data_IF_213171355133
#
_entry.id   IF_213171355133
#
_cell.length_a   1.000
_cell.length_b   1.000
_cell.length_c   1.000
_cell.angle_alpha   90.00
_cell.angle_beta   90.00
_cell.angle_gamma   90.00
#
_symmetry.space_group_name_H-M   'P 1'
#
loop_
_entity.id
_entity.type
_entity.pdbx_description
1 polymer ?
#
# COMPACT_ATOMS: atom_id res chain seq x y z
N UNK A 1 -16.70 -13.14 18.69
CA UNK A 1 -15.59 -13.12 17.73
C UNK A 1 -15.93 -11.93 16.94
N UNK A 2 -15.88 -11.31 16.23
CA UNK A 2 -16.00 -10.72 15.19
C UNK A 2 -15.94 -11.78 13.72
N UNK A 3 -16.73 -11.39 12.91
CA UNK A 3 -16.67 -12.18 11.45
C UNK A 3 -14.89 -11.91 11.03
N UNK A 4 -14.50 -10.58 10.99
CA UNK A 4 -13.05 -10.05 10.57
C UNK A 4 -11.88 -11.19 10.88
N UNK A 5 -12.71 -10.90 12.99
CA UNK A 5 -11.49 -11.84 13.31
C UNK A 5 -11.34 -13.48 13.36
N UNK A 6 -12.73 -13.98 12.75
CA UNK A 6 -12.67 -15.47 12.31
C UNK A 6 -12.32 -15.45 10.86
N UNK A 7 -12.66 -14.51 9.97
CA UNK A 7 -12.08 -15.07 8.09
C UNK A 7 -10.33 -14.73 8.61
N UNK A 8 -9.89 -13.81 9.45
CA UNK A 8 -8.36 -13.29 9.39
C UNK A 8 -8.04 -14.90 10.48
N UNK A 9 -8.35 -15.36 11.12
CA UNK A 9 -7.55 -16.89 11.44
C UNK A 9 -7.75 -17.86 10.83
N UNK A 10 -8.87 -18.14 9.77
CA UNK A 10 -8.88 -18.65 8.98
C UNK A 10 -7.79 -18.75 7.92
N UNK A 11 -7.47 -17.83 7.29
CA UNK A 11 -6.67 -17.15 6.34
C UNK A 11 -5.22 -17.16 6.89
N UNK A 12 -4.63 -17.29 8.47
CA UNK A 12 -3.54 -17.53 9.01
C UNK A 12 -3.78 -19.64 8.54
N UNK A 13 -4.71 -19.98 8.79
CA UNK A 13 -4.99 -21.55 8.66
C UNK A 13 -4.39 -21.85 7.58
N UNK A 14 -5.49 -21.18 6.44
CA UNK A 14 -5.27 -21.56 5.28
C UNK A 14 -3.59 -21.35 4.97
N UNK A 15 -2.97 -20.27 5.54
CA UNK A 15 -1.32 -20.36 5.32
C UNK A 15 -0.20 -21.28 5.54
N UNK A 16 -0.69 -21.96 6.78
CA UNK A 16 -0.23 -23.05 7.21
C UNK A 16 -0.56 -24.26 7.08
N UNK A 17 -2.27 -24.89 6.33
CA UNK A 17 -2.51 -25.58 5.68
C UNK A 17 -2.12 -26.37 4.64
N UNK A 18 -1.50 -25.60 3.59
CA UNK A 18 -1.41 -26.15 2.32
C UNK A 18 0.45 -26.27 2.12
N UNK A 19 0.59 -27.49 1.58
CA UNK A 19 1.97 -27.77 1.11
C UNK A 19 2.06 -26.66 -0.23
N UNK A 20 2.59 -25.41 -0.34
CA UNK A 20 3.04 -24.54 -1.26
C UNK A 20 3.63 -25.57 -2.48
N UNK A 21 3.37 -27.03 -2.67
CA UNK A 21 3.51 -27.60 -4.47
C UNK A 21 2.52 -27.27 -5.36
N UNK A 22 1.28 -26.77 -5.06
CA UNK A 22 0.24 -26.73 -6.05
C UNK A 22 -1.22 -25.19 -5.77
N UNK A 23 -0.29 -24.16 -5.03
CA UNK A 23 -0.69 -23.19 -4.80
C UNK A 23 0.06 -22.14 -5.15
N UNK A 24 -0.41 -20.93 -6.43
CA UNK A 24 0.20 -19.90 -6.54
C UNK A 24 0.99 -18.85 -5.50
N UNK A 25 0.36 -18.78 -4.44
CA UNK A 25 1.00 -18.40 -2.71
C UNK A 25 2.22 -19.40 -2.52
N UNK A 26 3.61 -18.64 -2.72
CA UNK A 26 4.57 -19.59 -2.57
C UNK A 26 5.35 -18.75 -0.99
N UNK A 27 6.33 -19.37 -0.76
CA UNK A 27 6.80 -18.89 0.87
C UNK A 27 7.05 -17.59 0.69
N UNK A 28 7.53 -17.11 -0.11
CA UNK A 28 7.93 -15.53 -0.35
C UNK A 28 6.50 -14.39 0.03
N UNK A 29 5.25 -15.12 -0.77
CA UNK A 29 3.89 -14.58 -0.27
C UNK A 29 3.65 -14.36 1.55
N UNK A 30 4.08 -16.14 2.08
CA UNK A 30 3.42 -16.33 3.54
C UNK A 30 4.59 -14.96 4.03
N UNK A 31 5.47 -15.14 3.31
CA UNK A 31 6.86 -14.24 4.98
C UNK A 31 5.95 -12.94 4.50
N UNK A 32 5.97 -12.16 3.49
CA UNK A 32 5.24 -10.98 2.94
C UNK A 32 4.19 -10.88 4.15
N UNK A 33 3.11 -11.30 4.04
CA UNK A 33 1.79 -11.83 4.59
C UNK A 33 2.01 -11.43 6.28
N UNK A 34 2.71 -12.01 6.79
CA UNK A 34 3.10 -12.16 8.52
C UNK A 34 4.03 -11.16 8.87
N UNK A 35 4.61 -10.66 7.81
CA UNK A 35 5.91 -9.47 8.32
C UNK A 35 5.08 -8.61 9.03
N UNK A 36 5.34 -8.45 10.02
CA UNK A 36 4.66 -6.95 11.00
C UNK A 36 5.57 -5.82 10.90
N UNK A 37 4.72 -4.84 11.18
CA UNK A 37 5.61 -3.29 11.46
C UNK A 37 6.32 -3.27 12.49
N UNK A 38 7.27 -2.57 11.94
CA UNK A 38 8.38 -2.64 13.53
C UNK A 38 6.94 -1.62 14.53
N UNK A 39 7.56 -1.86 15.80
CA UNK A 39 6.54 -1.08 17.19
C UNK A 39 7.43 0.42 17.11
N UNK A 40 5.71 0.79 16.56
CA UNK A 40 5.95 1.92 17.03
C UNK A 40 5.11 2.44 18.51
N UNK A 41 6.45 2.87 19.05
CA UNK A 41 5.90 3.33 20.14
C UNK A 41 4.47 3.73 20.20
N UNK A 42 3.73 3.41 20.91
CA UNK A 42 2.18 3.92 21.39
C UNK A 42 1.03 3.72 20.15
N UNK A 43 1.17 3.30 19.39
CA UNK A 43 -0.64 3.08 18.41
C UNK A 43 -0.65 1.92 17.62
N UNK A 44 -1.60 1.48 18.71
CA UNK A 44 -2.66 0.12 17.71
C UNK A 44 -3.34 1.09 16.96
N UNK A 45 -3.28 -0.30 15.86
CA UNK A 45 -3.53 0.74 14.58
C UNK A 45 -4.47 -0.30 14.32
N UNK A 46 -5.36 -0.63 13.84
CA UNK A 46 -6.70 -0.78 13.66
C UNK A 46 -6.72 -1.58 12.34
N UNK A 47 -6.94 -2.57 11.89
CA UNK A 47 -6.51 -2.94 10.53
C UNK A 47 -7.99 -2.13 9.76
N UNK A 48 -6.59 -1.70 8.66
CA UNK A 48 -7.78 -0.53 7.58
C UNK A 48 -8.93 -1.04 7.19
N UNK A 49 -9.84 -0.24 7.54
CA UNK A 49 -11.30 -0.77 6.98
C UNK A 49 -11.61 -0.20 5.34
N UNK A 50 -10.63 0.96 5.33
CA UNK A 50 -10.88 1.17 3.97
C UNK A 50 -9.84 0.99 2.88
N UNK A 51 -10.10 0.27 1.54
CA UNK A 51 -9.01 0.16 0.37
C UNK A 51 -8.05 1.68 0.11
N UNK A 52 -8.62 3.02 0.24
CA UNK A 52 -7.74 4.68 0.45
C UNK A 52 -7.10 4.09 1.89
N UNK A 53 -5.21 4.23 1.73
CA UNK A 53 -4.68 4.15 2.72
C UNK A 53 -3.52 3.21 2.25
N UNK A 54 -1.96 3.63 2.71
CA UNK A 54 -0.97 2.57 2.47
C UNK A 54 -1.55 0.93 3.34
N UNK A 55 -1.20 0.00 2.70
CA UNK A 55 -1.23 -1.13 3.95
C UNK A 55 -0.79 -0.97 5.21
N UNK A 56 -1.89 -1.33 6.14
CA UNK A 56 -1.06 -1.60 7.22
C UNK A 56 -0.61 -3.35 7.19
N UNK A 57 0.48 -3.53 8.00
CA UNK A 57 1.35 -4.87 8.40
C UNK A 57 0.64 -5.44 9.74
N UNK A 58 0.12 -6.95 9.71
CA UNK A 58 0.78 -7.42 9.00
C UNK A 58 -0.30 -7.77 7.54
N UNK A 59 0.08 -7.97 5.96
CA UNK A 59 -0.86 -8.17 5.17
C UNK A 59 -1.85 -8.78 5.06
N UNK A 60 -2.15 -9.78 5.76
CA UNK A 60 -3.17 -10.81 5.78
C UNK A 60 -4.21 -10.33 7.01
N UNK A 61 -4.27 -9.51 7.89
CA UNK A 61 -5.23 -8.83 8.02
C UNK A 61 -6.16 -7.72 7.28
N UNK A 62 -4.91 -7.19 6.37
CA UNK A 62 -5.45 -6.03 5.80
C UNK A 62 -6.16 -6.46 4.83
N UNK A 63 -6.26 -7.89 4.04
CA UNK A 63 -6.57 -8.42 3.31
C UNK A 63 -8.29 -9.15 3.58
N UNK A 64 -8.02 -9.97 4.94
CA UNK A 64 -8.91 -10.38 5.45
C UNK A 64 -10.36 -9.43 5.49
N UNK A 65 -9.81 -8.06 6.28
CA UNK A 65 -10.51 -6.86 6.68
C UNK A 65 -11.57 -6.47 5.34
N UNK A 66 -10.77 -6.93 4.00
CA UNK A 66 -11.26 -6.43 2.54
C UNK A 66 -12.08 -7.32 2.45
N UNK A 67 -11.80 -8.66 2.52
CA UNK A 67 -12.62 -9.81 1.98
C UNK A 67 -14.03 -9.71 2.80
N UNK A 68 -14.15 -9.86 3.95
CA UNK A 68 -15.39 -9.45 4.68
C UNK A 68 -16.09 -8.39 4.63
N UNK A 69 -15.25 -7.10 4.11
CA UNK A 69 -16.21 -5.94 3.55
C UNK A 69 -16.83 -6.50 2.27
N UNK A 70 -16.40 -7.18 1.52
CA UNK A 70 -16.88 -7.50 0.67
C UNK A 70 -18.06 -8.79 0.69
N UNK A 71 -17.94 -9.69 1.61
CA UNK A 71 -18.81 -10.37 1.85
C UNK A 71 -19.97 -10.37 3.00
N UNK A 72 -19.92 -9.03 3.60
CA UNK A 72 -20.97 -8.11 4.03
C UNK A 72 -21.91 -7.40 2.79
N UNK A 73 -20.77 -6.27 2.15
CA UNK A 73 -21.50 -5.49 1.28
C UNK A 73 -22.33 -6.29 0.30
N UNK A 74 -21.84 -7.32 -0.30
CA UNK A 74 -21.55 -7.70 -1.86
C UNK A 74 -20.73 -6.75 -2.30
N UNK A 75 -20.06 -6.01 -2.20
CA UNK A 75 -19.17 -5.70 -3.42
C UNK A 75 -18.12 -5.44 -3.39
N UNK A 76 -17.20 -5.00 -4.03
CA UNK A 76 -15.86 -5.45 -4.28
C UNK A 76 -15.36 -3.78 -3.60
N UNK A 77 -14.47 -4.13 -2.62
CA UNK A 77 -13.36 -2.78 -1.99
C UNK A 77 -13.11 -1.96 -2.86
N UNK A 78 -12.31 -2.22 -3.56
CA UNK A 78 -11.66 -1.72 -5.30
C UNK A 78 -12.33 -0.77 -5.56
N UNK A 79 -13.54 -1.04 -5.79
CA UNK A 79 -14.14 0.07 -6.49
C UNK A 79 -14.18 1.14 -6.26
N UNK A 80 -14.10 1.12 -4.67
CA UNK A 80 -14.21 2.68 -3.83
C UNK A 80 -12.60 3.14 -4.38
N UNK A 81 -11.79 3.17 -5.28
CA UNK A 81 -10.84 3.52 -5.52
C UNK A 81 -10.76 4.77 -6.58
N UNK A 82 -10.30 6.03 -6.58
CA UNK A 82 -10.13 7.11 -7.19
C UNK A 82 -9.51 6.07 -8.41
N UNK A 83 -9.62 7.00 -10.00
CA UNK A 83 -9.04 7.18 -11.25
C UNK A 83 -8.17 7.89 -11.25
N UNK A 84 -6.97 7.21 -11.97
CA UNK A 84 -6.16 8.30 -12.24
C UNK A 84 -5.86 8.46 -13.07
N UNK A 85 -6.07 9.40 -14.43
CA UNK A 85 -6.41 9.21 -15.88
C UNK A 85 -5.23 9.82 -16.55
N UNK A 86 -4.07 9.96 -15.79
CA UNK A 86 -2.88 10.18 -16.39
C UNK A 86 -1.76 8.81 -15.74
N UNK A 87 -2.21 8.06 -15.63
CA UNK A 87 -1.59 6.80 -15.29
C UNK A 87 -2.44 5.90 -15.31
N UNK A 88 -1.97 5.53 -16.81
CA UNK A 88 -2.68 4.66 -17.33
C UNK A 88 -2.41 2.75 -16.76
N UNK A 89 -3.77 2.67 -16.23
CA UNK A 89 -3.76 1.18 -15.45
C UNK A 89 -3.89 0.11 -16.59
N UNK A 90 -3.36 -1.26 -16.82
CA UNK A 90 -2.99 -2.05 -17.52
C UNK A 90 -3.68 -3.39 -16.85
N UNK A 91 -4.51 -4.20 -17.70
CA UNK A 91 -5.40 -5.40 -16.82
C UNK A 91 -4.61 -6.11 -16.08
N UNK A 92 -5.43 -5.58 -14.87
CA UNK A 92 -5.69 -6.26 -13.45
C UNK A 92 -6.29 -7.16 -13.38
N UNK A 93 -6.05 -8.19 -12.31
CA UNK A 93 -6.78 -9.18 -12.25
C UNK A 93 -7.95 -9.34 -12.12
N UNK A 94 -8.31 -7.93 -10.77
CA UNK A 94 -9.96 -7.94 -10.68
C UNK A 94 -10.89 -6.76 -11.40
N UNK A 95 -9.93 -6.54 -12.27
CA UNK A 95 -10.62 -5.58 -13.53
C UNK A 95 -10.70 -6.56 -15.06
N UNK A 96 -10.89 -7.72 -14.96
CA UNK A 96 -11.49 -9.08 -15.39
C UNK A 96 -12.31 -9.01 -14.97
N UNK A 97 -13.60 -8.97 -15.08
CA UNK A 97 -15.09 -8.78 -14.92
C UNK A 97 -14.98 -10.26 -14.71
N UNK A 98 -14.45 -11.33 -15.09
CA UNK A 98 -15.02 -12.27 -14.95
C UNK A 98 -14.45 -12.98 -13.75
N UNK A 99 -13.07 -12.83 -12.79
CA UNK A 99 -12.62 -12.65 -11.92
C UNK A 99 -13.46 -12.38 -10.59
N UNK A 100 -13.48 -11.07 -10.95
CA UNK A 100 -14.35 -10.24 -10.10
C UNK A 100 -15.66 -10.99 -9.85
N UNK A 101 -16.20 -11.18 -10.64
CA UNK A 101 -18.00 -11.63 -10.42
C UNK A 101 -17.80 -12.63 -9.63
N UNK A 102 -16.79 -13.94 -10.28
CA UNK A 102 -16.86 -15.56 -9.50
C UNK A 102 -15.86 -15.30 -7.70
N UNK A 103 -15.41 -14.31 -7.54
CA UNK A 103 -14.74 -13.94 -6.66
C UNK A 103 -15.63 -13.64 -5.35
N UNK A 104 -16.45 -12.34 -6.20
CA UNK A 104 -17.71 -11.72 -5.40
C UNK A 104 -18.94 -13.15 -4.72
N UNK A 105 -19.52 -14.48 -6.36
CA UNK A 105 -20.35 -15.37 -6.21
C UNK A 105 -19.63 -15.95 -4.87
N UNK A 106 -18.38 -16.26 -5.38
CA UNK A 106 -18.10 -17.10 -4.03
C UNK A 106 -17.88 -16.52 -2.39
N UNK A 107 -17.59 -15.63 -2.29
CA UNK A 107 -17.75 -15.16 -0.88
C UNK A 107 -19.29 -14.66 -0.78
N UNK A 108 -20.06 -14.33 -1.36
CA UNK A 108 -21.58 -14.74 -1.22
C UNK A 108 -22.02 -16.07 -0.40
N UNK A 109 -21.47 -16.85 -1.25
CA UNK A 109 -21.69 -18.17 -0.59
C UNK A 109 -21.10 -18.63 0.49
N UNK A 110 -19.81 -18.46 0.83
CA UNK A 110 -19.34 -18.19 2.60
C UNK A 110 -20.01 -17.70 2.82
N UNK A 111 -20.52 -16.46 2.89
CA UNK A 111 -21.03 -15.99 4.01
C UNK A 111 -22.95 -16.35 4.18
N UNK A 112 -23.46 -16.23 3.34
CA UNK A 112 -24.50 -17.16 3.65
C UNK A 112 -24.53 -18.13 4.12
N UNK A 113 -23.87 -19.28 3.81
CA UNK A 113 -23.31 -20.52 4.10
C UNK A 113 -22.82 -20.04 6.18
N UNK A 114 -22.38 -19.59 6.04
CA UNK A 114 -21.12 -19.31 7.01
C UNK A 114 -21.35 -20.06 8.52
N UNK A 115 -22.80 -19.75 8.92
CA UNK A 115 -23.50 -20.50 10.35
C UNK A 115 -23.13 -21.91 10.17
N UNK A 116 -23.65 -22.86 8.93
CA UNK A 116 -23.41 -23.77 8.46
C UNK A 116 -22.59 -24.59 7.94
N UNK A 117 -21.60 -24.13 7.61
CA UNK A 117 -20.02 -24.96 7.37
C UNK A 117 -19.34 -25.04 8.51
N UNK A 118 -18.96 -26.58 8.76
CA UNK A 118 -18.03 -26.54 9.37
C UNK A 118 -16.13 -25.82 9.04
N UNK A 119 -15.40 -26.30 10.16
CA UNK A 119 -14.29 -25.16 10.18
C UNK A 119 -13.31 -25.70 8.95
N UNK A 120 -13.48 -26.70 8.66
CA UNK A 120 -12.85 -27.61 7.14
C UNK A 120 -13.39 -26.80 6.17
N UNK A 121 -14.97 -26.96 5.56
CA UNK A 121 -15.54 -26.21 5.10
C UNK A 121 -15.43 -25.00 4.58
N UNK A 122 -14.91 -24.10 5.44
CA UNK A 122 -14.74 -22.78 5.54
C UNK A 122 -13.41 -22.50 4.89
N UNK A 123 -12.42 -23.00 5.32
CA UNK A 123 -10.89 -22.99 5.09
C UNK A 123 -10.74 -23.64 3.89
N UNK A 124 -11.26 -24.69 3.26
CA UNK A 124 -11.38 -25.23 1.35
C UNK A 124 -12.41 -23.72 0.96
N UNK A 125 -13.09 -23.05 1.07
CA UNK A 125 -13.76 -22.08 0.55
C UNK A 125 -13.05 -21.12 0.54
N UNK A 126 -12.45 -20.78 1.88
CA UNK A 126 -11.61 -19.42 1.80
C UNK A 126 -10.21 -19.70 0.84
N UNK A 127 -9.56 -20.88 1.06
CA UNK A 127 -8.31 -21.00 0.16
C UNK A 127 -8.72 -21.57 -1.81
N UNK A 128 -9.95 -21.64 -1.83
CA UNK A 128 -10.55 -21.68 -3.16
C UNK A 128 -10.59 -19.99 -3.74
N UNK A 129 -11.01 -19.11 -2.86
CA UNK A 129 -11.36 -17.98 -2.92
C UNK A 129 -10.09 -17.65 -3.15
N UNK A 130 -8.55 -17.70 -2.43
CA UNK A 130 -7.38 -16.81 -2.25
C UNK A 130 -6.96 -17.25 -4.07
N UNK A 131 -6.88 -18.56 -4.01
CA UNK A 131 -6.41 -19.21 -5.28
C UNK A 131 -6.80 -18.28 -7.00
N UNK A 132 -8.28 -18.26 -6.42
CA UNK A 132 -8.89 -17.68 -7.67
C UNK A 132 -8.65 -16.16 -7.59
N UNK A 133 -7.75 -15.15 -6.91
CA UNK A 133 -7.84 -13.96 -6.38
C UNK A 133 -6.55 -13.89 -7.14
N UNK A 134 -5.47 -14.83 -6.50
CA UNK A 134 -4.11 -15.51 -6.91
C UNK A 134 -2.91 -13.80 -6.19
N UNK A 135 -2.25 -13.70 -6.41
CA UNK A 135 -0.88 -12.87 -6.14
C UNK A 135 -1.57 -11.37 -6.31
N UNK A 136 -2.13 -10.99 -7.67
CA UNK A 136 -2.22 -10.18 -8.50
C UNK A 136 -3.55 -9.44 -7.19
N UNK A 137 -5.01 -10.60 -7.52
CA UNK A 137 -5.88 -9.99 -6.92
C UNK A 137 -5.95 -9.82 -5.31
N UNK A 138 -5.05 -10.12 -4.67
CA UNK A 138 -4.78 -9.61 -3.36
C UNK A 138 -4.01 -8.48 -3.18
N UNK A 139 -3.25 -8.43 -3.69
CA UNK A 139 -2.41 -6.94 -4.01
C UNK A 139 -3.21 -6.03 -4.16
N UNK A 140 -3.93 -6.41 -5.27
CA UNK A 140 -5.35 -5.70 -5.67
C UNK A 140 -6.07 -4.89 -4.28
N UNK A 141 -6.48 -5.94 -3.08
CA UNK A 141 -7.32 -5.68 -2.05
C UNK A 141 -6.09 -4.85 -1.66
N UNK A 142 -5.05 -5.11 -1.17
CA UNK A 142 -4.17 -3.65 -0.67
C UNK A 142 -4.31 -2.25 -1.46
N UNK A 143 -4.87 -1.66 -2.44
CA UNK A 143 -5.00 -0.94 -2.86
C UNK A 143 -3.97 -0.86 -4.06
N UNK A 144 -2.93 -1.78 -4.00
CA UNK A 144 -1.50 -1.78 -5.07
C UNK A 144 -2.22 -1.63 -6.89
N UNK A 145 -1.61 -1.05 -7.72
CA UNK A 145 -2.25 -0.75 -8.72
C UNK A 145 -1.05 -1.43 -9.58
N UNK A 146 -1.21 -1.23 -11.16
CA UNK A 146 -0.32 -2.14 -12.28
C UNK A 146 -0.60 -0.95 -13.47
N UNK A 147 0.73 -0.34 -14.04
CA UNK A 147 0.68 0.29 -14.68
C UNK A 147 2.09 -0.31 -15.95
N UNK A 148 2.09 -0.22 -17.26
CA UNK A 148 3.39 -0.59 -17.72
C UNK A 148 4.40 -0.63 -16.57
N UNK A 149 5.38 -1.46 -17.23
CA UNK A 149 7.20 -1.55 -15.81
C UNK A 149 6.75 -2.32 -14.66
N UNK A 150 5.10 -1.90 -14.32
CA UNK A 150 5.57 -2.46 -12.80
C UNK A 150 5.79 -4.16 -12.64
N UNK A 151 6.24 -4.59 -11.32
CA UNK A 151 6.19 -5.92 -10.58
C UNK A 151 5.48 -6.16 -9.40
N UNK A 152 4.79 -7.62 -9.81
CA UNK A 152 4.07 -7.88 -8.59
C UNK A 152 4.95 -8.19 -7.33
N UNK A 153 5.63 -7.13 -6.80
CA UNK A 153 5.95 -7.56 -5.53
C UNK A 153 5.52 -6.79 -4.29
N UNK A 154 5.10 -7.58 -2.93
CA UNK A 154 4.78 -6.84 -1.62
C UNK A 154 5.20 -5.25 -1.28
N UNK A 155 4.19 -4.56 -0.74
CA UNK A 155 4.78 -3.36 -0.34
C UNK A 155 5.72 -3.95 1.29
N UNK A 156 6.55 -3.21 1.06
CA UNK A 156 7.20 -2.82 2.74
C UNK A 156 6.46 -2.59 3.67
N UNK A 157 6.61 -2.62 5.10
CA UNK A 157 6.09 -2.00 6.24
C UNK A 157 6.08 -0.63 6.28
N UNK A 158 4.92 -0.08 6.74
CA UNK A 158 4.76 1.38 6.56
C UNK A 158 5.95 2.09 7.50
N UNK A 159 6.22 1.26 8.96
CA UNK A 159 7.05 1.58 9.47
C UNK A 159 8.41 1.45 9.13
N UNK A 160 9.04 0.94 7.95
CA UNK A 160 9.98 0.68 6.87
C UNK A 160 10.66 2.28 6.57
N UNK A 161 8.98 2.66 5.83
CA UNK A 161 9.10 3.86 4.71
C UNK A 161 9.26 4.89 5.85
N UNK A 162 8.48 5.05 6.90
CA UNK A 162 8.58 6.27 8.33
C UNK A 162 9.78 6.50 8.61
N UNK A 163 10.74 5.37 9.20
CA UNK A 163 12.37 5.15 9.90
C UNK A 163 12.79 5.83 8.51
N UNK A 164 12.91 5.25 7.38
CA UNK A 164 13.88 5.71 6.54
C UNK A 164 13.87 6.82 5.88
N UNK A 165 12.47 7.38 5.98
CA UNK A 165 12.22 8.87 6.02
C UNK A 165 12.36 9.70 7.16
N UNK A 166 12.88 9.33 8.15
CA UNK A 166 13.07 9.91 9.38
C UNK A 166 14.59 9.99 9.95
N UNK A 167 15.34 8.72 9.16
CA UNK A 167 16.74 8.70 8.97
C UNK A 167 17.40 10.28 8.68
N UNK A 168 18.37 10.78 9.60
CA UNK A 168 19.50 11.89 9.12
C UNK A 168 20.30 11.77 7.73
N UNK A 169 20.02 12.91 7.80
CA UNK A 169 20.03 13.16 5.88
C UNK A 169 22.09 13.46 5.85
N UNK A 170 22.58 13.84 6.76
CA UNK A 170 24.28 13.45 6.81
C UNK A 170 24.88 12.63 8.38
N UNK A 171 25.97 11.64 8.46
CA UNK A 171 26.00 10.89 9.25
C UNK A 171 26.75 11.94 10.34
N UNK A 172 26.99 11.70 11.28
CA UNK A 172 27.27 12.31 12.61
C UNK A 172 28.45 13.07 12.51
N UNK A 173 29.50 12.31 12.19
CA UNK A 173 30.68 12.23 12.10
C UNK A 173 31.47 13.85 10.46
N UNK A 174 30.30 14.34 9.66
CA UNK A 174 30.55 15.19 8.89
C UNK A 174 30.45 16.39 9.29
N UNK A 175 28.83 16.53 9.64
CA UNK A 175 28.42 17.55 10.31
C UNK A 175 27.43 17.74 11.50
N UNK A 176 27.09 18.11 12.66
CA UNK A 176 25.60 17.79 12.99
C UNK A 176 24.69 18.82 12.83
N UNK A 177 23.49 17.95 12.58
CA UNK A 177 22.70 18.34 11.32
C UNK A 177 21.53 17.37 11.89
N UNK A 178 20.91 17.34 12.56
CA UNK A 178 19.35 16.68 12.89
C UNK A 178 18.57 16.74 11.53
N UNK A 179 18.62 17.85 10.38
CA UNK A 179 17.70 17.36 9.56
C UNK A 179 17.59 16.59 8.76
N UNK A 180 16.35 15.50 8.70
CA UNK A 180 15.86 14.27 8.36
C UNK A 180 16.02 14.25 6.86
N UNK A 181 16.38 13.17 6.10
CA UNK A 181 16.38 13.14 4.57
C UNK A 181 15.10 13.52 4.01
N UNK A 182 14.19 13.30 4.61
CA UNK A 182 12.45 13.62 4.12
C UNK A 182 12.29 15.24 4.48
N UNK A 183 13.02 15.92 5.43
CA UNK A 183 12.52 17.24 5.53
C UNK A 183 13.62 17.80 4.56
N UNK A 184 14.77 17.18 3.70
CA UNK A 184 15.71 17.89 3.15
C UNK A 184 15.08 17.70 1.57
N UNK A 185 14.66 16.83 1.47
CA UNK A 185 13.38 16.57 0.25
C UNK A 185 12.70 17.80 0.40
N UNK A 186 11.63 17.70 1.16
CA UNK A 186 10.48 18.74 1.35
C UNK A 186 10.90 19.75 0.83
N UNK A 187 12.30 20.46 1.77
CA UNK A 187 12.33 21.92 1.55
C UNK A 187 12.83 22.44 0.02
N UNK A 188 13.29 21.46 -1.09
CA UNK A 188 13.39 21.56 -2.09
C UNK A 188 11.99 21.78 -3.38
N UNK A 189 11.30 21.04 -2.35
CA UNK A 189 9.65 21.21 -3.14
C UNK A 189 8.80 22.34 -2.73
N UNK A 190 9.21 23.09 -1.41
CA UNK A 190 8.80 24.47 -1.10
C UNK A 190 8.92 24.93 -2.00
N UNK A 191 10.08 25.15 -2.19
CA UNK A 191 10.86 26.67 -2.99
C UNK A 191 10.36 26.58 -4.76
N UNK A 192 10.00 25.34 -5.15
CA UNK A 192 9.08 25.15 -6.77
C UNK A 192 8.08 25.42 -6.32
N UNK A 193 6.94 25.22 -5.27
CA UNK A 193 5.43 25.81 -5.05
C UNK A 193 5.35 26.81 -5.26
N UNK A 194 5.17 27.69 -6.26
CA UNK A 194 5.32 29.38 -6.79
C UNK A 194 3.59 29.68 -6.02
N UNK A 195 2.61 28.45 -5.31
CA UNK A 195 1.45 28.43 -4.82
C UNK A 195 1.28 28.94 -3.00
N UNK A 196 2.71 28.06 -2.36
CA UNK A 196 2.66 27.55 -0.94
C UNK A 196 1.64 27.01 -0.51
N UNK A 197 0.87 26.08 -1.24
CA UNK A 197 -0.52 25.59 -0.81
C UNK A 197 -0.59 24.05 -0.38
N UNK A 198 0.76 23.48 -0.78
CA UNK A 198 0.54 21.94 -0.58
C UNK A 198 1.42 21.24 0.14
N UNK A 199 2.49 21.44 -0.23
CA UNK A 199 3.56 21.28 0.44
C UNK A 199 4.50 22.29 1.56
N UNK A 200 3.71 23.33 1.74
CA UNK A 200 3.98 24.16 2.99
C UNK A 200 5.21 24.98 2.94
N UNK A 201 5.93 25.32 4.12
CA UNK A 201 6.93 26.55 4.15
C UNK A 201 8.31 25.46 4.92
N UNK A 202 9.21 25.43 4.33
CA UNK A 202 10.03 24.36 5.29
C UNK A 202 11.14 25.75 5.75
N UNK A 203 10.64 26.44 6.77
CA UNK A 203 11.54 27.33 7.78
C UNK A 203 11.18 27.21 9.07
N UNK A 204 12.24 27.75 10.22
CA UNK A 204 11.77 27.52 11.31
C UNK A 204 13.02 26.56 12.03
N UNK A 205 13.11 26.52 12.83
CA UNK A 205 13.99 25.46 13.49
C UNK A 205 13.91 23.97 13.37
N UNK A 206 14.88 23.65 13.00
CA UNK A 206 15.07 21.56 12.44
C UNK A 206 14.11 20.81 13.10
N UNK A 207 14.18 20.55 13.96
CA UNK A 207 13.04 20.49 14.47
C UNK A 207 11.06 20.11 14.29
N UNK A 208 10.74 21.65 13.85
CA UNK A 208 9.89 22.16 13.19
C UNK A 208 9.57 21.89 12.05
N UNK A 209 10.60 21.66 11.22
CA UNK A 209 11.25 20.84 10.10
C UNK A 209 10.79 20.11 9.61
N UNK A 210 11.26 18.83 10.23
CA UNK A 210 11.17 17.70 10.31
C UNK A 210 9.72 16.80 10.64
N UNK A 211 8.78 17.53 11.52
CA UNK A 211 7.91 17.14 12.56
C UNK A 211 6.73 17.69 10.91
N UNK A 212 6.99 18.98 10.30
CA UNK A 212 6.28 19.03 9.16
C UNK A 212 6.71 18.19 7.96
N UNK A 213 7.62 17.77 7.76
CA UNK A 213 7.89 16.99 7.25
C UNK A 213 7.38 15.22 7.01
N UNK A 214 7.33 14.99 8.09
CA UNK A 214 7.03 13.85 8.98
C UNK A 214 4.88 14.06 8.90
N UNK A 215 4.40 14.79 8.52
CA UNK A 215 3.61 15.33 8.55
C UNK A 215 3.01 14.84 7.37
N UNK A 216 3.51 15.59 5.97
CA UNK A 216 3.45 15.65 4.93
C UNK A 216 3.03 14.51 4.08
N UNK A 217 4.61 13.44 4.85
CA UNK A 217 4.34 12.21 4.42
C UNK A 217 3.63 11.59 4.92
N UNK A 218 3.10 11.15 5.95
CA UNK A 218 2.21 10.55 6.58
C UNK A 218 0.50 10.83 5.82
N UNK A 219 0.42 12.14 5.69
CA UNK A 219 -0.59 12.15 5.06
C UNK A 219 -0.93 11.69 3.36
N UNK A 220 0.30 11.60 2.58
CA UNK A 220 0.14 11.11 1.46
C UNK A 220 0.02 9.53 1.98
N UNK A 221 0.93 9.03 2.92
CA UNK A 221 0.04 7.29 3.15
C UNK A 221 -0.90 7.14 3.68
N UNK A 222 -1.34 8.07 4.32
CA UNK A 222 -3.36 7.84 5.18
C UNK A 222 -4.41 8.00 3.86
N UNK A 223 -3.63 9.18 3.06
CA UNK A 223 -4.48 10.09 1.85
C UNK A 223 -4.50 9.21 0.37
N UNK A 224 -3.16 8.16 0.24
CA UNK A 224 -3.00 6.98 -0.13
C UNK A 224 -3.90 5.98 -1.52
N UNK A 225 -4.14 6.78 -3.12
CA UNK A 225 -5.15 6.37 -3.54
C UNK A 225 -4.52 5.72 -4.90
N UNK A 226 -3.16 5.76 -5.17
CA UNK A 226 -2.08 4.97 -6.17
C UNK A 226 -0.81 4.52 -5.28
N UNK A 227 -0.49 3.34 -5.21
CA UNK A 227 0.40 2.62 -4.84
C UNK A 227 1.00 1.90 -5.76
N UNK A 228 2.32 1.77 -6.00
CA UNK A 228 2.45 0.56 -7.18
C UNK A 228 4.26 0.66 -7.36
N UNK A 229 4.62 -0.90 -7.39
CA UNK A 229 5.98 -1.48 -7.47
C UNK A 229 6.84 -1.11 -8.66
N UNK A 230 7.29 -0.09 -9.62
CA UNK A 230 7.56 -0.59 -10.84
C UNK A 230 8.76 0.30 -11.45
N UNK A 231 9.87 -0.10 -12.65
CA UNK A 231 10.88 0.04 -12.98
C UNK A 231 10.80 1.59 -13.62
N UNK A 232 12.02 2.41 -12.89
CA UNK A 232 11.78 3.58 -13.59
C UNK A 232 13.56 3.35 -15.19
N UNK A 233 13.74 4.39 -16.31
CA UNK A 233 14.37 3.62 -17.01
C UNK A 233 15.59 3.11 -16.33
N UNK A 234 16.56 2.13 -16.73
CA UNK A 234 17.96 1.96 -16.49
C UNK A 234 17.57 0.67 -14.98
N UNK A 235 16.16 0.13 -14.76
CA UNK A 235 15.58 -0.83 -14.12
C UNK A 235 16.03 -0.53 -12.67
N UNK A 236 15.38 0.36 -12.29
CA UNK A 236 15.70 0.99 -11.20
C UNK A 236 13.81 0.63 -10.39
N UNK A 237 14.04 -0.13 -9.36
CA UNK A 237 12.96 -0.43 -8.81
C UNK A 237 12.78 0.33 -7.93
N UNK A 238 11.29 1.37 -7.92
CA UNK A 238 10.45 2.50 -7.13
C UNK A 238 9.24 1.83 -6.41
N UNK A 239 9.53 2.22 -5.11
CA UNK A 239 7.92 2.01 -4.62
C UNK A 239 7.59 3.49 -4.37
N UNK A 240 6.32 4.08 -5.62
CA UNK A 240 5.54 4.94 -5.41
C UNK A 240 4.43 5.13 -5.26
N UNK A 241 4.04 5.97 -4.16
CA UNK A 241 3.00 6.76 -3.69
C UNK A 241 2.22 7.33 -3.64
N UNK A 242 1.58 7.61 -4.20
CA UNK A 242 0.38 8.94 -4.63
C UNK A 242 -0.78 9.30 -4.28
N UNK A 243 -0.98 10.33 -3.66
CA UNK A 243 -2.83 10.81 -2.85
C UNK A 243 -3.39 10.98 -4.33
N UNK A 244 -4.54 11.18 -3.92
CA UNK A 244 -5.73 11.99 -4.98
C UNK A 244 -5.12 12.42 -6.26
N UNK A 245 -4.95 13.89 -5.35
CA UNK A 245 -4.46 15.16 -6.29
C UNK A 245 -2.96 14.83 -6.94
N UNK A 246 -2.34 13.88 -6.56
CA UNK A 246 -1.26 13.22 -7.63
C UNK A 246 0.14 13.61 -6.76
N UNK A 247 -0.02 14.01 -5.99
CA UNK A 247 1.18 14.55 -4.91
C UNK A 247 1.66 13.09 -4.41
N UNK A 248 2.80 12.84 -4.24
CA UNK A 248 3.44 11.69 -3.63
C UNK A 248 4.84 11.69 -3.03
N UNK A 249 5.27 10.18 -2.78
CA UNK A 249 6.63 10.09 -2.52
C UNK A 249 7.15 8.71 -2.84
N UNK A 250 8.73 8.28 -2.95
CA UNK A 250 9.11 7.31 -3.66
C UNK A 250 9.94 6.76 -2.73
N UNK A 251 10.09 5.65 -3.14
CA UNK A 251 11.23 4.97 -2.01
C UNK A 251 11.87 3.86 -2.94
N UNK A 252 13.13 3.18 -2.84
CA UNK A 252 13.40 1.86 -3.45
C UNK A 252 11.98 1.13 -2.81
N UNK A 253 11.80 -0.24 -3.72
CA UNK A 253 10.98 -0.98 -3.94
C UNK A 253 10.85 -1.81 -2.19
N UNK A 254 12.15 -1.79 -2.10
CA UNK A 254 12.58 -2.39 -0.58
C UNK A 254 11.83 -1.17 0.45
N UNK A 255 11.36 -0.09 0.51
CA UNK A 255 11.18 0.90 1.45
C UNK A 255 12.64 1.44 2.24
N UNK A 256 13.91 0.49 1.87
CA UNK A 256 14.81 1.41 2.73
C UNK A 256 15.80 2.47 2.45
N UNK A 257 15.10 2.84 1.01
CA UNK A 257 15.90 4.43 0.61
C UNK A 257 14.66 5.17 -0.01
N UNK A 258 14.97 6.44 1.06
CA UNK A 258 13.83 7.88 0.87
C UNK A 258 14.22 8.17 -1.13
N UNK A 259 13.64 8.20 -1.94
CA UNK A 259 14.20 8.66 -3.08
C UNK A 259 13.89 10.29 -3.25
N UNK A 260 12.44 10.67 -2.52
CA UNK A 260 12.03 11.79 -2.65
C UNK A 260 10.61 12.13 -3.40
N UNK A 261 9.86 13.25 -3.17
CA UNK A 261 9.02 13.64 -2.91
C UNK A 261 8.02 13.53 -4.97
N UNK A 262 7.13 13.59 -5.03
CA UNK A 262 6.47 14.12 -6.73
C UNK A 262 6.01 14.87 -6.57
N UNK A 263 5.50 15.65 -7.54
CA UNK A 263 4.26 16.40 -7.79
C UNK A 263 3.19 15.64 -8.82
N UNK A 264 2.45 16.44 -8.82
CA UNK A 264 1.01 15.62 -9.32
C UNK A 264 1.44 15.66 -10.86
N UNK A 265 0.91 14.98 -11.52
CA UNK A 265 1.36 14.92 -12.75
C UNK A 265 1.02 15.98 -13.47
N UNK A 266 1.24 16.20 -14.63
CA UNK A 266 1.14 16.96 -15.91
C UNK A 266 1.39 16.80 -17.21
N UNK A 267 0.35 17.33 -17.74
CA UNK A 267 0.65 16.92 -19.52
C UNK A 267 1.56 17.75 -20.07
N UNK A 268 2.80 17.75 -20.37
CA UNK A 268 4.37 18.44 -20.73
C UNK A 268 5.12 18.66 -19.25
N UNK A 269 4.84 17.95 -18.34
CA UNK A 269 5.02 18.26 -16.98
C UNK A 269 7.07 18.89 -16.97
N UNK A 270 7.23 17.57 -17.69
CA UNK A 270 8.91 17.49 -18.08
C UNK A 270 9.40 18.45 -18.63
N UNK A 271 8.41 19.31 -19.70
CA UNK A 271 8.84 20.57 -20.13
C UNK A 271 8.74 21.87 -19.54
N UNK A 272 7.71 22.04 -18.63
CA UNK A 272 7.35 22.99 -17.30
C UNK A 272 8.43 23.14 -16.52
N UNK A 273 9.14 21.97 -16.52
CA UNK A 273 10.13 21.36 -15.22
C UNK A 273 9.30 21.44 -13.89
N UNK A 274 8.07 20.95 -13.90
CA UNK A 274 7.02 20.30 -12.76
C UNK A 274 6.74 21.54 -12.01
N UNK A 275 6.32 22.78 -12.24
CA UNK A 275 6.16 23.79 -11.19
C UNK A 275 4.86 23.71 -11.38
N UNK A 276 4.08 24.25 -10.19
CA UNK A 276 3.37 24.38 -10.14
C UNK A 276 2.46 25.80 -9.33
#
# INVERSE_FOLDING_TARGET
>A
MSLQEEVSTLFLQVLHSSPLEDSDITKEDVDAFLQEDLPVVDQYKEPDLKVVGYPSHPLYLAISARLCQWMETGNCPVDKLPKHNLLEETNSTLTSTDVRTQTGDRLKDLYVGWASFSGSERIDKLEGILKLLGRRGLMNLLGMRRTVGSKDLWPPPRSTLENTFNSKHRPDNIKPCDLTTGARALSKHCHRDVTVSWWGTAKGPVAKQNDHAFKVVTRILDEATWINIHSLPNEVLILEIRQQDGYGARWSHDGLNFRGFVEPMMENGHEVGWRH
#
